data_IF_971139960972
#
_entry.id   IF_971139960972
#
_cell.length_a   1.000
_cell.length_b   1.000
_cell.length_c   1.000
_cell.angle_alpha   90.00
_cell.angle_beta   90.00
_cell.angle_gamma   90.00
#
_symmetry.space_group_name_H-M   'P 1'
#
loop_
_entity.id
_entity.type
_entity.pdbx_description
1 polymer ?
#
# COMPACT_ATOMS: atom_id res chain seq x y z
N UNK A 1 5.32 -9.36 -51.77
CA UNK A 1 5.66 -7.59 -51.92
C UNK A 1 4.74 -6.84 -51.25
N UNK A 2 3.71 -6.15 -51.34
CA UNK A 2 2.62 -5.67 -50.94
C UNK A 2 2.40 -6.14 -49.62
N UNK A 3 2.00 -7.52 -49.17
CA UNK A 3 1.46 -8.01 -47.72
C UNK A 3 3.05 -7.92 -46.55
N UNK A 4 3.95 -8.34 -47.10
CA UNK A 4 5.20 -7.92 -46.00
C UNK A 4 5.35 -6.89 -45.41
N UNK A 5 5.09 -5.21 -45.98
CA UNK A 5 5.21 -4.02 -46.01
C UNK A 5 4.10 -3.70 -45.06
N UNK A 6 3.25 -4.11 -44.95
CA UNK A 6 1.55 -4.00 -43.81
C UNK A 6 2.27 -4.66 -43.06
N UNK A 7 2.51 -6.11 -42.52
CA UNK A 7 2.98 -6.56 -41.44
C UNK A 7 4.05 -6.18 -40.77
N UNK A 8 5.31 -5.56 -41.39
CA UNK A 8 6.39 -5.36 -40.65
C UNK A 8 6.39 -3.54 -39.77
N UNK A 9 5.46 -3.04 -40.06
CA UNK A 9 4.98 -1.33 -40.28
C UNK A 9 4.04 -1.84 -38.38
N UNK A 10 3.22 -2.79 -38.42
CA UNK A 10 2.28 -3.36 -37.23
C UNK A 10 2.95 -3.61 -36.02
N UNK A 11 3.75 -4.56 -36.83
CA UNK A 11 4.58 -5.10 -35.73
C UNK A 11 5.73 -4.31 -34.97
N UNK A 12 6.15 -3.29 -35.72
CA UNK A 12 6.93 -2.13 -35.17
C UNK A 12 6.45 -0.97 -34.42
N UNK A 13 4.93 -0.73 -35.21
CA UNK A 13 4.07 0.14 -33.85
C UNK A 13 3.66 -0.12 -32.65
N UNK A 14 3.18 -1.58 -32.60
CA UNK A 14 2.88 -2.51 -31.78
C UNK A 14 4.10 -2.40 -30.34
N UNK A 15 5.40 -2.56 -30.99
CA UNK A 15 6.75 -3.10 -30.39
C UNK A 15 6.86 -1.53 -29.71
N UNK A 16 6.68 -0.42 -30.61
CA UNK A 16 6.99 0.43 -30.18
C UNK A 16 6.22 1.13 -29.08
N UNK A 17 4.41 0.78 -29.30
CA UNK A 17 3.70 1.16 -28.33
C UNK A 17 4.23 0.41 -27.09
N UNK A 18 4.26 -0.92 -26.80
CA UNK A 18 4.63 -1.78 -25.84
C UNK A 18 5.77 -1.50 -24.42
N UNK A 19 6.99 -0.96 -25.82
CA UNK A 19 8.04 0.25 -25.07
C UNK A 19 7.84 1.47 -24.25
N UNK A 20 6.96 1.91 -24.99
CA UNK A 20 6.78 3.55 -24.23
C UNK A 20 6.08 3.29 -22.93
N UNK A 21 4.78 2.27 -23.45
CA UNK A 21 4.09 2.14 -22.35
C UNK A 21 4.79 0.91 -20.77
N UNK A 22 5.34 0.39 -21.07
CA UNK A 22 6.66 -0.31 -20.15
C UNK A 22 7.58 0.94 -19.52
N UNK A 23 7.96 1.88 -20.22
CA UNK A 23 8.70 3.42 -19.77
C UNK A 23 7.67 3.93 -18.71
N UNK A 24 6.47 4.59 -19.55
CA UNK A 24 5.48 4.84 -18.29
C UNK A 24 5.22 4.19 -17.01
N UNK A 25 5.63 3.21 -16.64
CA UNK A 25 5.40 2.47 -15.89
C UNK A 25 6.21 2.16 -14.87
N UNK A 26 7.97 2.65 -15.38
CA UNK A 26 8.89 2.70 -14.25
C UNK A 26 9.02 4.40 -14.65
N UNK A 27 8.49 5.03 -14.58
CA UNK A 27 8.84 6.31 -14.46
C UNK A 27 8.03 6.87 -12.91
N UNK A 28 8.99 6.99 -12.34
CA UNK A 28 9.04 7.86 -11.15
C UNK A 28 8.72 9.14 -10.96
N UNK A 29 8.44 9.84 -11.65
CA UNK A 29 8.45 11.13 -11.91
C UNK A 29 7.24 11.78 -10.96
N UNK A 30 6.29 11.43 -11.11
CA UNK A 30 5.04 11.96 -10.02
C UNK A 30 5.22 11.53 -8.75
N UNK A 31 6.22 10.40 -8.22
CA UNK A 31 6.20 10.24 -6.75
C UNK A 31 7.48 11.38 -6.13
N UNK A 32 7.30 11.15 -4.62
CA UNK A 32 8.12 11.78 -3.79
C UNK A 32 8.59 10.77 -2.56
N UNK A 33 9.63 11.17 -1.73
CA UNK A 33 10.02 10.22 -0.90
C UNK A 33 9.02 11.19 0.40
N UNK A 34 8.56 10.41 1.49
CA UNK A 34 7.19 10.67 2.21
C UNK A 34 7.86 11.30 3.02
N UNK A 35 9.52 10.99 3.94
CA UNK A 35 9.86 11.83 4.94
C UNK A 35 10.41 12.77 4.49
N UNK A 36 10.48 13.32 3.01
CA UNK A 36 10.87 14.43 2.33
C UNK A 36 10.12 15.72 2.78
N UNK A 37 8.61 15.09 2.83
CA UNK A 37 7.46 16.43 3.29
C UNK A 37 6.88 15.89 4.10
N UNK A 38 7.24 14.83 5.05
CA UNK A 38 6.83 14.57 6.48
C UNK A 38 7.89 14.42 7.53
N UNK A 39 8.93 14.89 7.92
CA UNK A 39 10.34 14.11 8.22
C UNK A 39 10.00 13.41 9.47
N UNK A 40 9.00 13.68 10.20
CA UNK A 40 8.64 13.72 11.46
C UNK A 40 7.83 11.75 11.27
N UNK A 41 7.42 11.54 10.58
CA UNK A 41 6.47 10.43 10.09
C UNK A 41 7.42 8.81 10.40
N UNK A 42 6.75 8.52 10.86
CA UNK A 42 7.43 6.67 11.54
C UNK A 42 7.23 5.82 10.58
N UNK A 43 8.24 5.35 9.90
CA UNK A 43 8.18 4.20 8.74
C UNK A 43 8.64 2.54 9.07
N UNK A 44 7.91 2.06 9.41
CA UNK A 44 7.89 0.23 9.28
C UNK A 44 7.38 -0.20 8.40
N UNK A 45 8.18 -0.39 7.21
CA UNK A 45 7.77 -1.18 5.59
C UNK A 45 7.77 -2.68 6.34
N UNK A 46 6.50 -2.90 6.46
CA UNK A 46 6.32 -4.35 6.83
C UNK A 46 7.03 -5.51 5.89
N UNK A 47 6.35 -4.82 4.37
CA UNK A 47 7.13 -5.79 3.17
C UNK A 47 8.51 -5.82 3.07
N UNK A 48 9.58 -4.54 3.65
CA UNK A 48 11.06 -4.61 3.33
C UNK A 48 11.39 -5.77 4.61
N UNK A 49 10.86 -5.82 5.27
CA UNK A 49 11.02 -7.04 6.59
C UNK A 49 10.61 -8.55 6.18
N UNK A 50 10.86 -9.51 7.08
CA UNK A 50 10.48 -10.48 7.09
C UNK A 50 8.81 -10.76 8.00
N UNK A 51 8.35 -9.51 8.94
CA UNK A 51 7.68 -9.63 9.34
C UNK A 51 6.00 -9.13 8.66
N UNK A 52 5.55 -9.92 8.16
CA UNK A 52 4.19 -9.62 7.09
C UNK A 52 4.01 -11.46 6.81
N UNK A 53 2.76 -11.12 6.03
CA UNK A 53 1.98 -12.58 5.75
C UNK A 53 2.86 -13.66 5.19
N UNK A 54 3.61 -13.18 4.37
CA UNK A 54 3.95 -14.17 3.52
C UNK A 54 5.49 -15.11 4.46
N UNK A 55 6.32 -13.96 5.98
CA UNK A 55 7.55 -14.42 6.12
C UNK A 55 8.66 -14.16 5.47
N UNK A 56 8.43 -13.49 4.60
CA UNK A 56 10.27 -12.84 3.29
C UNK A 56 9.91 -11.54 3.25
N UNK A 57 11.46 -10.87 2.55
CA UNK A 57 10.90 -9.55 2.29
C UNK A 57 10.47 -9.81 0.71
N UNK A 58 9.51 -8.70 0.45
CA UNK A 58 8.40 -8.94 -0.59
C UNK A 58 9.26 -8.37 -2.08
N UNK A 59 9.20 -9.29 -2.99
CA UNK A 59 10.00 -8.42 -4.15
C UNK A 59 9.37 -6.85 -4.40
N UNK A 60 10.45 -6.13 -5.20
CA UNK A 60 10.33 -4.42 -5.52
C UNK A 60 10.96 -3.82 -4.09
N UNK A 61 10.57 -3.96 -3.11
CA UNK A 61 11.03 -3.44 -1.81
C UNK A 61 12.12 -3.65 -1.65
N UNK A 62 13.31 -2.29 -1.90
CA UNK A 62 15.09 -2.35 -2.02
C UNK A 62 15.43 -1.44 -1.43
N UNK A 63 14.19 -0.51 -0.39
CA UNK A 63 14.74 0.19 0.85
C UNK A 63 13.42 0.58 1.92
N UNK A 64 13.65 0.42 3.07
CA UNK A 64 12.72 0.93 4.33
C UNK A 64 12.14 2.13 3.73
N UNK A 65 11.49 1.98 3.02
CA UNK A 65 10.75 3.92 2.81
C UNK A 65 9.84 3.99 2.07
N UNK A 66 9.32 5.20 2.42
CA UNK A 66 7.54 4.99 1.58
C UNK A 66 7.78 6.11 0.34
N UNK A 67 6.92 5.65 -0.52
CA UNK A 67 6.65 6.22 -1.98
C UNK A 67 5.14 6.56 -1.86
N UNK A 68 4.87 8.10 -2.43
CA UNK A 68 3.56 7.96 -2.54
C UNK A 68 3.39 9.21 -4.06
N UNK A 69 2.35 9.00 -4.65
CA UNK A 69 2.30 10.72 -5.12
C UNK A 69 2.15 11.71 -4.94
N UNK A 70 2.59 13.07 -5.66
CA UNK A 70 3.15 13.91 -4.92
C UNK A 70 1.29 14.65 -4.20
N UNK A 71 0.54 14.44 -5.32
CA UNK A 71 -0.76 14.62 -4.31
C UNK A 71 -1.12 13.76 -3.25
N UNK A 72 -1.18 12.57 -3.08
CA UNK A 72 -1.42 12.00 -2.29
C UNK A 72 -0.19 12.47 -0.45
N UNK A 73 0.94 12.31 -0.98
CA UNK A 73 1.50 12.66 -0.59
C UNK A 73 1.68 14.73 0.42
N UNK A 74 1.29 15.16 0.02
CA UNK A 74 0.86 16.54 -0.21
C UNK A 74 -0.90 16.30 1.26
N UNK A 75 -1.71 15.56 0.41
CA UNK A 75 -2.82 15.50 1.49
C UNK A 75 -2.37 14.67 2.84
N UNK A 76 -1.22 13.53 2.66
CA UNK A 76 -1.37 13.08 4.52
C UNK A 76 -0.72 13.93 5.06
N UNK A 77 0.51 14.54 4.41
CA UNK A 77 0.96 16.12 5.39
C UNK A 77 0.18 16.90 6.12
N UNK A 78 -0.84 16.78 5.45
CA UNK A 78 -2.36 17.85 6.38
C UNK A 78 -2.79 16.55 7.25
N UNK A 79 -2.79 15.67 6.71
CA UNK A 79 -2.91 15.01 8.27
C UNK A 79 -2.39 14.57 8.95
N UNK A 80 -0.82 14.63 8.87
CA UNK A 80 0.27 14.72 10.15
C UNK A 80 0.54 15.83 10.59
N UNK A 81 -0.02 16.51 10.35
CA UNK A 81 -0.41 18.26 10.98
C UNK A 81 -1.42 17.94 11.63
N UNK A 82 -2.18 18.00 11.60
CA UNK A 82 -3.47 17.93 12.25
C UNK A 82 -3.65 16.86 13.18
N UNK A 83 -3.12 15.60 13.25
CA UNK A 83 -2.86 15.07 14.21
C UNK A 83 -1.85 15.10 15.19
N UNK A 84 -0.69 15.89 14.42
CA UNK A 84 0.33 16.32 15.61
C UNK A 84 -0.26 17.74 16.44
N UNK A 85 -0.77 17.87 16.14
CA UNK A 85 -1.29 18.84 17.31
C UNK A 85 -2.40 18.30 17.98
N UNK A 86 -2.61 17.26 17.93
CA UNK A 86 -3.92 16.57 19.01
C UNK A 86 -2.49 15.23 19.66
N UNK A 87 -1.74 15.42 19.63
CA UNK A 87 -0.54 14.75 20.12
C UNK A 87 -0.46 13.21 19.63
N UNK A 88 -0.72 12.84 18.25
CA UNK A 88 -0.09 11.94 17.25
C UNK A 88 0.62 12.12 16.64
N UNK A 89 1.89 11.01 15.95
CA UNK A 89 2.15 11.24 14.97
C UNK A 89 1.69 9.49 14.24
N UNK A 90 2.03 10.22 12.84
CA UNK A 90 1.60 8.54 11.68
C UNK A 90 2.94 7.67 11.83
N UNK A 91 2.20 6.55 11.91
CA UNK A 91 3.21 5.02 11.30
C UNK A 91 2.60 4.76 10.22
N UNK A 92 3.43 4.62 9.30
CA UNK A 92 3.27 3.89 7.77
C UNK A 92 3.68 2.93 7.99
N UNK A 93 2.87 1.55 7.67
CA UNK A 93 2.97 -0.12 7.35
C UNK A 93 3.44 -0.35 5.85
N UNK A 94 2.90 0.41 4.68
CA UNK A 94 2.91 0.21 3.44
C UNK A 94 2.45 2.00 2.79
N UNK A 95 3.09 2.13 1.45
CA UNK A 95 2.80 3.12 0.50
C UNK A 95 2.56 2.60 -1.09
N UNK A 96 3.26 3.07 -1.77
CA UNK A 96 3.55 2.41 -2.75
C UNK A 96 4.14 1.04 -2.62
N UNK A 97 3.30 0.22 -3.60
CA UNK A 97 3.89 -1.07 -3.80
C UNK A 97 3.93 -1.42 -5.40
N UNK A 98 4.78 -1.86 -5.37
CA UNK A 98 5.34 -2.08 -7.28
C UNK A 98 4.41 -3.52 -7.52
N UNK A 99 4.53 -3.24 -8.71
CA UNK A 99 3.49 -4.88 -9.35
C UNK A 99 4.43 -6.21 -8.83
N UNK A 100 5.65 -5.58 -8.94
CA UNK A 100 6.12 -7.07 -8.88
C UNK A 100 6.12 -7.77 -7.39
N UNK A 101 5.62 -7.14 -6.77
CA UNK A 101 5.08 -7.44 -5.01
C UNK A 101 4.00 -7.91 -4.81
N UNK A 102 2.93 -7.55 -5.62
CA UNK A 102 1.46 -7.80 -5.70
C UNK A 102 1.66 -8.85 -6.62
N UNK A 103 2.66 -9.58 -7.97
CA UNK A 103 3.03 -10.47 -8.58
C UNK A 103 3.16 -11.33 -7.57
N UNK A 104 4.32 -11.39 -6.53
CA UNK A 104 4.95 -12.18 -5.49
C UNK A 104 3.81 -12.84 -4.33
N UNK A 105 2.72 -11.68 -3.71
CA UNK A 105 1.72 -11.97 -3.25
C UNK A 105 0.85 -13.60 -3.70
N UNK A 106 0.28 -12.96 -4.95
CA UNK A 106 -0.63 -13.65 -6.01
C UNK A 106 0.32 -15.56 -5.78
N UNK A 107 1.90 -15.28 -6.24
CA UNK A 107 2.66 -16.70 -6.82
C UNK A 107 2.34 -17.54 -5.32
N UNK A 108 3.01 -16.55 -4.02
CA UNK A 108 2.60 -17.10 -2.91
C UNK A 108 1.67 -18.04 -2.06
N UNK A 109 0.77 -17.57 -2.91
CA UNK A 109 -0.96 -17.15 -2.40
C UNK A 109 -1.38 -18.54 -3.46
N UNK A 110 -0.74 -19.11 -4.27
CA UNK A 110 -1.04 -20.50 -5.27
C UNK A 110 -0.33 -21.64 -4.64
N UNK A 111 0.76 -21.20 -3.92
CA UNK A 111 1.77 -22.20 -2.85
C UNK A 111 1.23 -22.68 -1.53
N UNK A 112 0.94 -23.90 -1.55
CA UNK A 112 -0.46 -24.29 0.00
C UNK A 112 0.41 -24.68 0.89
N UNK A 113 2.26 -24.99 0.53
CA UNK A 113 2.64 -25.91 1.36
C UNK A 113 2.82 -24.77 2.16
N UNK A 114 3.46 -23.54 2.02
CA UNK A 114 4.11 -22.05 2.77
C UNK A 114 2.98 -21.32 3.67
N UNK A 115 2.90 -21.93 5.26
CA UNK A 115 1.74 -21.58 6.31
C UNK A 115 2.73 -21.10 7.40
N UNK A 116 3.90 -20.85 7.34
CA UNK A 116 3.85 -20.03 8.77
C UNK A 116 3.95 -19.47 8.98
N UNK A 117 3.47 -18.43 8.73
CA UNK A 117 3.02 -16.97 9.06
C UNK A 117 1.34 -17.09 9.35
N UNK A 118 1.12 -18.08 8.90
CA UNK A 118 -0.93 -17.98 9.37
C UNK A 118 -1.49 -18.06 10.73
N UNK A 119 -0.56 -18.57 11.48
CA UNK A 119 -1.07 -17.86 12.82
C UNK A 119 -1.00 -16.59 13.20
N UNK A 120 -0.31 -15.56 12.83
CA UNK A 120 -0.02 -14.52 13.31
C UNK A 120 -0.62 -13.40 11.86
N UNK A 121 -0.93 -14.07 11.08
CA UNK A 121 -2.11 -13.15 9.67
C UNK A 121 -3.12 -13.77 9.64
N UNK A 122 -3.34 -15.13 9.20
CA UNK A 122 -4.76 -15.39 8.97
C UNK A 122 -4.74 -16.68 9.62
N UNK A 123 -4.93 -16.72 10.78
CA UNK A 123 -5.21 -17.95 11.69
C UNK A 123 -6.39 -19.11 11.28
N UNK A 124 -7.77 -17.87 10.72
CA UNK A 124 -8.97 -18.92 10.68
C UNK A 124 -9.18 -18.94 8.97
N UNK A 125 -8.26 -18.58 8.52
CA UNK A 125 -8.62 -18.92 6.76
C UNK A 125 -7.21 -19.49 5.90
N UNK A 126 -7.71 -20.18 5.09
CA UNK A 126 -7.10 -20.73 3.77
C UNK A 126 -6.61 -20.14 2.81
N UNK A 127 -5.53 -19.71 2.23
CA UNK A 127 -5.11 -19.32 1.23
C UNK A 127 -5.75 -18.46 -0.18
N UNK A 128 -6.50 -19.67 -0.32
CA UNK A 128 -7.76 -19.44 -1.03
C UNK A 128 -8.47 -18.42 -0.69
N UNK A 129 -9.17 -18.93 0.28
CA UNK A 129 -9.83 -17.92 0.94
C UNK A 129 -9.80 -16.10 0.80
N UNK A 130 -8.33 -16.09 1.40
CA UNK A 130 -7.62 -14.67 0.94
C UNK A 130 -8.44 -13.55 -0.24
N UNK A 131 -7.87 -14.50 -1.30
CA UNK A 131 -8.63 -14.13 -2.42
C UNK A 131 -9.75 -13.97 -3.08
N UNK A 132 -10.70 -14.99 -2.21
CA UNK A 132 -12.29 -14.96 -2.47
C UNK A 132 -12.95 -13.91 -1.42
N UNK A 133 -11.99 -13.41 -0.61
CA UNK A 133 -12.86 -12.49 0.88
C UNK A 133 -11.92 -10.81 0.35
N UNK A 134 -11.26 -11.33 -1.10
CA UNK A 134 -10.66 -9.91 -1.15
C UNK A 134 -9.28 -9.54 -0.05
N UNK A 135 -8.89 -10.22 0.76
CA UNK A 135 -7.59 -9.75 1.47
C UNK A 135 -6.52 -9.23 0.37
N UNK A 136 -6.83 -10.08 -0.43
CA UNK A 136 -5.44 -10.28 -1.41
C UNK A 136 -5.85 -10.21 -2.82
N UNK A 137 -5.56 -9.12 -3.77
CA UNK A 137 -6.56 -8.70 -4.93
C UNK A 137 -5.04 -9.24 -5.81
N UNK A 138 -5.43 -9.40 -7.40
CA UNK A 138 -4.44 -9.18 -8.57
C UNK A 138 -3.84 -8.26 -9.14
N UNK A 139 -4.73 -7.15 -9.01
CA UNK A 139 -4.46 -5.96 -9.03
C UNK A 139 -4.22 -5.05 -7.30
N UNK A 140 -3.51 -3.87 -6.99
CA UNK A 140 -3.59 -3.12 -5.92
C UNK A 140 -3.61 -1.62 -6.37
N UNK A 141 -4.36 -1.06 -5.41
CA UNK A 141 -4.67 0.53 -5.47
C UNK A 141 -2.80 0.86 -5.03
N UNK A 142 -2.35 0.26 -4.05
CA UNK A 142 -1.07 0.47 -3.73
C UNK A 142 0.05 1.07 -4.86
N UNK A 143 -0.35 -0.20 -6.21
CA UNK A 143 0.53 0.37 -7.24
C UNK A 143 0.26 1.38 -8.32
N UNK A 144 -0.72 2.19 -7.74
CA UNK A 144 -1.12 3.38 -8.29
C UNK A 144 -0.59 4.69 -7.69
N UNK A 145 0.13 4.30 -6.42
CA UNK A 145 0.97 5.01 -5.56
C UNK A 145 0.31 6.37 -5.03
N UNK A 146 -1.10 6.25 -5.11
CA UNK A 146 -2.01 6.90 -3.97
C UNK A 146 -2.69 6.43 -2.87
N UNK A 147 -1.97 5.07 -2.18
CA UNK A 147 -2.57 4.43 -1.22
C UNK A 147 -1.64 4.44 0.21
N UNK A 148 -1.91 4.20 0.94
CA UNK A 148 -0.97 4.47 1.97
C UNK A 148 -2.07 3.54 3.16
N UNK A 149 -0.90 2.52 3.69
CA UNK A 149 -1.64 1.62 4.87
C UNK A 149 -0.94 2.42 6.37
N UNK A 150 -1.30 2.85 7.37
CA UNK A 150 -0.88 3.70 8.13
C UNK A 150 -1.67 3.35 9.30
N UNK A 151 -0.94 3.69 11.08
CA UNK A 151 -1.53 3.85 11.82
C UNK A 151 -1.45 4.90 12.80
N UNK A 152 -1.83 5.12 13.62
CA UNK A 152 -1.53 6.17 14.90
C UNK A 152 -0.43 5.93 16.35
N UNK A 153 0.33 6.73 16.52
CA UNK A 153 0.92 6.31 17.85
C UNK A 153 1.11 7.82 18.56
N UNK A 154 0.75 7.86 19.76
CA UNK A 154 0.44 8.75 20.95
C UNK A 154 1.80 8.89 21.36
N UNK A 155 2.15 10.41 21.49
CA UNK A 155 3.35 11.37 21.15
C UNK A 155 3.87 11.03 22.73
N UNK A 156 3.15 11.07 23.78
CA UNK A 156 3.37 11.10 25.21
C UNK A 156 3.91 9.81 25.30
N UNK A 157 3.43 7.97 25.26
CA UNK A 157 3.69 7.05 25.72
C UNK A 157 4.71 6.72 24.78
N UNK A 158 4.42 6.93 23.13
CA UNK A 158 5.41 6.29 21.78
C UNK A 158 4.97 5.04 21.57
N UNK A 159 3.77 4.56 22.06
CA UNK A 159 2.98 3.42 21.45
C UNK A 159 2.11 3.96 20.46
N UNK A 160 2.15 2.46 19.55
CA UNK A 160 0.75 2.74 18.52
C UNK A 160 -0.77 2.78 19.73
N UNK A 161 -1.59 3.66 19.20
CA UNK A 161 -2.94 3.12 19.64
C UNK A 161 -3.40 2.03 19.35
N UNK A 162 -4.01 1.22 19.93
CA UNK A 162 -4.73 -0.21 20.27
C UNK A 162 -5.70 -0.01 19.11
N UNK A 163 -6.00 -0.65 17.99
CA UNK A 163 -6.75 -0.64 16.93
C UNK A 163 -7.25 -1.66 17.00
N UNK A 164 -7.21 -3.01 17.93
CA UNK A 164 -8.49 -4.10 18.32
C UNK A 164 -8.00 -5.12 17.50
N UNK A 165 -6.85 -5.05 16.40
CA UNK A 165 -6.38 -5.86 15.48
C UNK A 165 -5.12 -5.37 15.17
N UNK A 166 -4.14 -6.60 14.63
CA UNK A 166 -2.92 -6.10 14.37
C UNK A 166 -2.85 -5.52 13.05
N UNK A 167 -1.78 -4.89 11.77
CA UNK A 167 -1.75 -4.66 10.73
C UNK A 167 -1.65 -6.07 10.04
N UNK A 168 -2.46 -5.89 8.62
CA UNK A 168 -2.30 -7.29 8.07
C UNK A 168 -2.71 -8.51 8.80
N UNK A 169 -3.76 -8.33 10.12
CA UNK A 169 -4.37 -9.29 10.31
C UNK A 169 -6.01 -9.74 9.20
N UNK A 170 -5.74 -10.53 8.34
CA UNK A 170 -7.22 -11.15 7.56
C UNK A 170 -7.93 -11.67 9.14
N UNK A 171 -9.04 -10.84 9.19
CA UNK A 171 -10.17 -11.42 9.82
C UNK A 171 -11.10 -10.39 10.01
N UNK A 172 -12.61 -10.81 10.05
CA UNK A 172 -13.20 -9.66 10.19
C UNK A 172 -13.27 -8.76 11.35
N UNK A 173 -12.62 -9.12 12.44
CA UNK A 173 -12.02 -8.11 13.33
C UNK A 173 -11.11 -6.87 12.77
N UNK A 174 -10.75 -7.03 11.49
CA UNK A 174 -9.76 -5.91 11.18
C UNK A 174 -10.61 -5.14 10.03
N UNK A 175 -12.21 -5.42 9.98
CA UNK A 175 -13.27 -4.57 9.28
C UNK A 175 -13.40 -3.16 10.22
N UNK A 176 -12.79 -1.94 9.69
CA UNK A 176 -13.15 -1.02 9.97
C UNK A 176 -14.61 -0.66 11.26
N UNK A 177 -15.92 -1.15 10.58
CA UNK A 177 -16.99 -0.73 11.35
C UNK A 177 -17.51 -2.39 12.31
N UNK A 178 -15.97 -3.30 12.48
CA UNK A 178 -16.40 -4.36 13.35
C UNK A 178 -16.67 -3.85 14.77
N UNK A 179 -17.60 -4.38 15.70
CA UNK A 179 -17.95 -4.21 16.65
C UNK A 179 -17.27 -4.67 17.68
N UNK A 180 -17.19 -6.05 17.50
CA UNK A 180 -16.57 -7.21 18.34
C UNK A 180 -15.23 -6.83 18.87
N UNK A 181 -14.90 -5.53 19.03
CA UNK A 181 -13.57 -4.92 19.74
C UNK A 181 -14.09 -3.74 21.14
N UNK A 182 -12.89 -3.58 21.76
CA UNK A 182 -13.38 -2.46 22.34
C UNK A 182 -13.62 -0.93 22.37
N UNK A 183 -14.60 -0.46 23.16
CA UNK A 183 -15.08 0.90 23.01
C UNK A 183 -14.23 1.62 22.36
N UNK A 184 -12.75 1.63 23.39
CA UNK A 184 -11.50 2.67 22.59
C UNK A 184 -10.65 2.44 21.61
N UNK A 185 -10.79 0.79 21.52
CA UNK A 185 -10.17 0.53 20.17
C UNK A 185 -11.14 0.70 18.68
N UNK A 186 -12.72 0.67 18.91
CA UNK A 186 -13.36 1.34 17.79
C UNK A 186 -13.40 3.18 18.14
N UNK A 187 -12.97 3.78 18.84
CA UNK A 187 -12.72 5.01 19.14
C UNK A 187 -10.97 5.32 18.35
N UNK A 188 -10.31 4.66 18.31
CA UNK A 188 -8.97 5.25 18.07
C UNK A 188 -9.28 4.60 16.09
N UNK A 189 -9.98 3.86 15.85
CA UNK A 189 -10.46 3.55 14.15
C UNK A 189 -10.65 4.76 13.97
N UNK A 190 -12.14 5.60 14.45
CA UNK A 190 -12.27 6.78 14.14
C UNK A 190 -11.84 8.08 13.95
N UNK A 191 -10.85 8.01 15.06
CA UNK A 191 -10.03 9.30 14.82
C UNK A 191 -9.47 9.33 13.56
N UNK A 192 -8.67 7.67 13.26
CA UNK A 192 -7.55 7.90 11.84
C UNK A 192 -8.56 7.99 10.90
N UNK A 193 -9.76 6.86 10.74
CA UNK A 193 -10.41 7.34 9.19
C UNK A 193 -11.36 8.30 9.14
N UNK A 194 -11.83 9.37 10.31
CA UNK A 194 -12.49 10.46 10.24
C UNK A 194 -11.20 11.94 9.49
N UNK A 195 -9.91 11.79 10.43
CA UNK A 195 -9.09 12.44 9.43
C UNK A 195 -8.37 12.14 8.31
N UNK A 196 -8.55 10.71 8.06
CA UNK A 196 -8.24 10.61 6.43
C UNK A 196 -9.29 11.20 5.43
N UNK A 197 -10.68 10.71 5.71
CA UNK A 197 -11.37 10.90 4.84
C UNK A 197 -11.80 12.75 4.60
N UNK A 198 -11.29 13.66 5.83
CA UNK A 198 -11.44 14.76 6.13
C UNK A 198 -10.09 15.37 4.42
N UNK A 199 -9.40 14.80 4.71
CA UNK A 199 -8.28 15.10 4.29
C UNK A 199 -8.62 14.71 2.70
N UNK A 200 -9.59 14.07 2.59
CA UNK A 200 -9.94 13.57 0.86
C UNK A 200 -9.22 11.80 0.55
N UNK A 201 -8.90 11.23 1.47
CA UNK A 201 -8.68 9.81 1.23
C UNK A 201 -9.81 9.17 1.93
N UNK A 202 -10.25 8.16 0.62
CA UNK A 202 -11.17 6.79 1.34
C UNK A 202 -11.04 5.85 1.76
N UNK A 203 -11.31 5.08 2.91
CA UNK A 203 -11.20 3.57 3.66
C UNK A 203 -12.06 2.74 2.54
N UNK A 204 -11.17 1.41 3.03
CA UNK A 204 -12.10 0.26 2.63
C UNK A 204 -13.19 -0.55 3.48
N UNK A 205 -13.36 -1.52 3.16
CA UNK A 205 -14.76 -2.06 4.04
C UNK A 205 -13.55 -3.19 5.22
N UNK A 206 -12.59 -4.35 4.72
CA UNK A 206 -11.99 -5.05 5.11
C UNK A 206 -10.99 -4.36 5.84
N UNK A 207 -9.97 -3.33 5.42
CA UNK A 207 -9.16 -2.88 6.95
C UNK A 207 -9.06 -1.85 7.12
N UNK A 208 -8.78 -1.47 8.09
CA UNK A 208 -8.87 -0.72 9.19
C UNK A 208 -8.05 0.38 9.24
N UNK A 209 -6.84 -0.20 8.54
CA UNK A 209 -5.39 0.79 7.77
C UNK A 209 -5.27 1.44 6.84
N UNK A 210 -6.09 0.90 5.68
CA UNK A 210 -6.24 0.98 4.34
C UNK A 210 -7.00 2.15 3.89
N UNK A 211 -5.98 3.52 2.93
CA UNK A 211 -6.93 4.75 2.82
C UNK A 211 -6.06 4.80 1.36
N UNK A 212 -6.85 4.89 0.15
CA UNK A 212 -6.77 5.70 -1.22
C UNK A 212 -7.20 7.21 -1.14
N UNK A 213 -6.29 7.69 -2.00
CA UNK A 213 -6.89 9.51 -2.42
C UNK A 213 -7.50 9.27 -3.29
N UNK A 214 -8.60 9.85 -2.92
CA UNK A 214 -10.04 10.09 -3.91
C UNK A 214 -9.72 10.35 -4.80
N UNK A 215 -8.99 11.52 -5.19
CA UNK A 215 -8.66 12.25 -6.50
C UNK A 215 -7.16 11.83 -7.04
N UNK A 216 -6.80 10.10 -7.08
CA UNK A 216 -6.11 9.88 -7.42
C UNK A 216 -5.36 10.69 -9.09
N UNK A 217 -3.94 10.73 -9.12
CA UNK A 217 -3.17 11.67 -10.10
C UNK A 217 -2.92 10.58 -11.59
N UNK A 218 -3.17 8.86 -10.62
CA UNK A 218 -2.95 8.15 -11.76
C UNK A 218 -3.86 6.63 -11.78
N UNK A 219 -5.22 6.81 -11.66
CA UNK A 219 -6.28 5.98 -11.30
C UNK A 219 -6.32 4.44 -12.19
N UNK A 220 -5.84 4.35 -13.38
CA UNK A 220 -5.62 3.72 -13.88
C UNK A 220 -3.84 2.97 -14.60
N UNK A 221 -2.93 3.30 -13.77
CA UNK A 221 -1.80 3.71 -13.89
C UNK A 221 -1.13 2.15 -12.72
N UNK A 222 -0.71 1.34 -12.94
CA UNK A 222 0.43 0.74 -12.38
C UNK A 222 1.59 0.11 -12.47
N UNK A 223 2.30 0.96 -11.44
CA UNK A 223 3.60 1.71 -11.34
C UNK A 223 4.42 -0.22 -11.13
N UNK A 224 5.54 0.02 -11.93
CA UNK A 224 6.43 -1.32 -11.51
C UNK A 224 7.97 -0.74 -11.36
N UNK A 225 8.23 0.65 -10.76
CA UNK A 225 9.57 0.59 -10.53
C UNK A 225 10.05 -0.11 -9.08
N UNK A 226 10.98 -0.18 -8.39
CA UNK A 226 11.12 -0.87 -7.05
C UNK A 226 11.15 0.53 -6.35
N UNK A 227 10.69 -0.07 -4.67
CA UNK A 227 10.76 1.16 -3.69
C UNK A 227 12.03 1.26 -3.48
N UNK A 228 12.18 2.76 -3.61
CA UNK A 228 13.98 2.83 -3.48
C UNK A 228 14.21 4.46 -3.33
N UNK A 229 14.57 5.55 -2.56
CA UNK A 229 14.80 6.16 -2.88
C UNK A 229 16.20 6.84 -3.75
N UNK A 230 16.74 6.07 -3.88
CA UNK A 230 17.95 6.00 -4.87
C UNK A 230 17.24 6.23 -6.30
N UNK A 231 16.08 5.43 -6.40
CA UNK A 231 15.69 5.02 -8.00
C UNK A 231 15.08 6.81 -8.25
N UNK A 232 14.26 7.18 -7.59
CA UNK A 232 13.36 8.76 -7.58
C UNK A 232 14.39 9.74 -7.44
N UNK A 233 15.66 9.44 -7.47
CA UNK A 233 16.55 10.50 -7.96
C UNK A 233 17.75 10.14 -8.95
N UNK A 234 17.20 9.79 -9.96
CA UNK A 234 18.24 9.37 -11.12
C UNK A 234 17.16 10.40 -12.36
#
# INVERSE_FOLDING_TARGET
MYNELINNNEKTGISKMRTAYKNDLMDPSGFVLLSDLVPDIIQEIRYYTTYNFIGDRIDGYEEPCALLTREAARALKSVSNEMFVRGYRLKIFDAYRPECAVKHFVLWGIEDQDIRMKPYFYPKLEKQELFMKGYIAKLSSHSRGSTVDLTLLDMNTGKELDMGSPFDLFDEISHPDCRNISDEQYENRMILQQVMIRNGFCPIDCEWWHFTLEDEPYPDTYFEFPVSSEFLRK
#
